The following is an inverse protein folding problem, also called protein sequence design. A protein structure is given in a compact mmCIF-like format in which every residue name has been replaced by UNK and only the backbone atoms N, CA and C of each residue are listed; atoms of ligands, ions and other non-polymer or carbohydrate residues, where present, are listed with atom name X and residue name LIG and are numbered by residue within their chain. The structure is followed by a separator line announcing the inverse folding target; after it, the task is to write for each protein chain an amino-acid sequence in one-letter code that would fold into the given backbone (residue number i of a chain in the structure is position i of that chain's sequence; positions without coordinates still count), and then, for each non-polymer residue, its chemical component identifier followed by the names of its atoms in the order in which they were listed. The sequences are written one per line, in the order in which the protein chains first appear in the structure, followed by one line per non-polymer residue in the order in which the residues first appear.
data_IF_675229946407
#
_entry.id   IF_675229946407
#
_cell.length_a   1.000
_cell.length_b   1.000
_cell.length_c   1.000
_cell.angle_alpha   90.00
_cell.angle_beta   90.00
_cell.angle_gamma   90.00
#
_symmetry.space_group_name_H-M   'P 1'
#
loop_
_entity.id
_entity.type
_entity.pdbx_description
1 polymer ?
#
# COMPACT_ATOMS: atom_id res chain seq x y z
N UNK A 1 38.91 81.24 -17.12
CA UNK A 1 38.41 82.28 -17.38
C UNK A 1 37.28 82.81 -16.40
N UNK A 2 37.64 83.72 -15.12
CA UNK A 2 37.10 84.39 -15.13
C UNK A 2 35.68 83.90 -13.91
N UNK A 3 35.75 84.08 -12.89
CA UNK A 3 35.18 85.36 -11.92
C UNK A 3 34.27 85.28 -11.23
N UNK A 4 34.26 85.22 -10.31
CA UNK A 4 34.03 85.98 -9.12
C UNK A 4 32.25 86.50 -8.64
N UNK A 5 31.62 86.69 -7.35
CA UNK A 5 32.59 87.11 -6.19
C UNK A 5 31.42 87.71 -5.50
N UNK A 6 31.23 87.09 -4.20
CA UNK A 6 31.34 88.10 -3.01
C UNK A 6 29.49 88.62 -2.86
N UNK A 7 28.66 88.96 -2.04
CA UNK A 7 29.52 89.29 -0.92
C UNK A 7 28.19 88.62 0.53
N UNK A 8 28.41 88.26 1.72
CA UNK A 8 28.09 89.14 2.71
C UNK A 8 26.50 89.67 2.89
N UNK A 9 25.52 89.52 3.99
CA UNK A 9 25.15 90.95 4.87
C UNK A 9 25.13 89.72 5.83
N UNK A 10 25.42 90.20 7.21
CA UNK A 10 24.94 89.99 8.66
C UNK A 10 23.66 90.31 8.77
N UNK A 11 22.77 89.97 10.14
CA UNK A 11 22.23 90.94 10.97
C UNK A 11 21.02 89.62 11.62
N UNK A 12 21.69 89.56 13.52
CA UNK A 12 20.02 89.32 13.62
C UNK A 12 19.82 88.61 14.72
N UNK A 13 19.96 88.42 15.97
CA UNK A 13 19.35 87.72 16.92
C UNK A 13 17.91 87.84 17.22
N UNK A 14 17.25 86.57 17.26
CA UNK A 14 16.38 86.97 18.35
C UNK A 14 16.51 85.85 19.03
N UNK A 15 17.03 85.59 20.56
CA UNK A 15 16.29 84.43 21.15
C UNK A 15 14.68 84.50 21.34
N UNK A 16 14.23 82.83 20.92
CA UNK A 16 13.28 82.42 21.99
C UNK A 16 13.24 80.67 22.47
N UNK A 17 12.91 80.83 23.77
CA UNK A 17 13.12 79.31 24.64
C UNK A 17 11.83 78.66 24.34
N UNK A 18 12.65 77.21 24.38
CA UNK A 18 11.77 76.51 24.86
C UNK A 18 10.39 76.06 24.36
N UNK A 19 10.89 74.67 23.83
CA UNK A 19 10.01 73.78 24.04
C UNK A 19 10.27 72.17 23.37
N UNK A 20 11.01 71.51 24.19
CA UNK A 20 11.36 69.71 23.63
C UNK A 20 9.96 69.80 24.30
N UNK A 21 9.13 68.80 23.29
CA UNK A 21 7.98 67.99 23.19
C UNK A 21 8.62 66.41 24.03
N UNK A 22 8.55 66.40 24.67
CA UNK A 22 8.80 65.24 25.30
C UNK A 22 8.03 63.72 24.16
N UNK A 23 8.65 62.78 24.02
CA UNK A 23 8.94 61.89 23.38
C UNK A 23 7.91 60.80 23.89
N UNK A 24 6.65 60.88 24.10
CA UNK A 24 6.01 59.98 24.21
C UNK A 24 6.53 58.49 24.35
N UNK A 25 6.55 57.68 24.80
CA UNK A 25 7.15 56.44 24.84
C UNK A 25 5.98 55.32 23.83
N UNK A 26 6.81 55.27 22.55
CA UNK A 26 6.15 54.58 21.61
C UNK A 26 6.13 53.04 22.50
N UNK A 27 4.41 53.04 22.50
CA UNK A 27 3.81 51.57 22.91
C UNK A 27 4.16 50.53 22.38
N UNK A 28 5.00 49.49 23.36
CA UNK A 28 5.33 48.14 23.14
C UNK A 28 4.40 47.41 22.67
N UNK A 29 3.37 47.27 21.33
CA UNK A 29 2.01 47.22 20.97
C UNK A 29 2.09 46.02 19.66
N UNK A 30 3.49 46.44 19.01
CA UNK A 30 3.11 46.03 17.93
C UNK A 30 3.87 44.23 17.69
N UNK A 31 4.21 43.64 18.96
CA UNK A 31 4.80 42.94 19.12
C UNK A 31 4.18 41.11 19.36
N UNK A 32 3.03 41.16 19.59
CA UNK A 32 2.26 40.48 19.90
C UNK A 32 1.22 39.64 19.00
N UNK A 33 1.20 40.52 17.60
CA UNK A 33 -0.03 39.20 16.59
C UNK A 33 0.44 38.61 15.85
N UNK A 34 2.11 38.15 16.11
CA UNK A 34 2.64 36.91 15.42
C UNK A 34 1.94 36.12 16.55
N UNK A 35 2.16 36.31 17.61
CA UNK A 35 1.90 34.84 18.71
C UNK A 35 0.15 34.64 18.72
N UNK A 36 -0.70 35.80 18.18
CA UNK A 36 -2.00 35.15 17.90
C UNK A 36 -2.51 34.16 16.73
N UNK A 37 -1.38 34.72 15.76
CA UNK A 37 -2.02 33.80 14.68
C UNK A 37 -0.81 32.04 14.84
N UNK A 38 0.02 32.24 15.81
CA UNK A 38 1.14 31.32 15.82
C UNK A 38 -0.01 29.93 17.17
N UNK A 39 -0.81 30.71 18.14
CA UNK A 39 -1.86 30.15 19.02
C UNK A 39 -2.94 29.44 17.86
N UNK A 40 -3.19 29.89 16.87
CA UNK A 40 -4.34 29.54 16.45
C UNK A 40 -4.09 28.34 15.55
N UNK A 41 -3.19 28.33 14.98
CA UNK A 41 -2.38 27.69 13.92
C UNK A 41 -1.94 26.27 15.02
N UNK A 42 -1.77 26.27 16.38
CA UNK A 42 -1.30 25.75 17.44
C UNK A 42 -2.79 25.13 17.98
N UNK A 43 -3.86 25.76 18.24
CA UNK A 43 -4.96 25.26 18.29
C UNK A 43 -5.43 24.13 17.37
N UNK A 44 -5.53 25.03 15.94
CA UNK A 44 -6.09 23.74 14.73
C UNK A 44 -5.26 22.73 14.41
N UNK A 45 -3.82 22.86 15.01
CA UNK A 45 -3.39 21.57 14.86
C UNK A 45 -3.62 20.41 16.17
N UNK A 46 -3.87 20.77 17.12
CA UNK A 46 -4.08 19.99 18.12
C UNK A 46 -5.75 19.35 18.02
N UNK A 47 -6.43 20.63 17.53
CA UNK A 47 -8.17 19.80 17.32
C UNK A 47 -7.86 18.82 16.05
N UNK A 48 -6.77 19.04 14.82
CA UNK A 48 -6.83 18.21 13.99
C UNK A 48 -6.26 16.97 14.92
N UNK A 49 -5.31 16.82 15.66
CA UNK A 49 -4.68 15.91 16.15
C UNK A 49 -5.57 14.72 16.96
N UNK A 50 -6.56 15.97 17.77
CA UNK A 50 -7.55 14.88 18.71
C UNK A 50 -8.36 13.89 17.99
N UNK A 51 -8.95 14.96 16.87
CA UNK A 51 -9.98 13.75 15.68
C UNK A 51 -9.59 12.91 15.31
N UNK A 52 -7.84 13.00 14.76
CA UNK A 52 -7.34 12.21 14.19
C UNK A 52 -7.10 10.96 15.43
N UNK A 53 -6.80 10.94 16.64
CA UNK A 53 -6.54 10.22 17.42
C UNK A 53 -8.48 9.54 17.78
N UNK A 54 -9.21 10.05 18.04
CA UNK A 54 -10.58 9.64 17.76
C UNK A 54 -10.71 9.17 16.91
N UNK A 55 -10.62 9.64 15.61
CA UNK A 55 -11.00 8.66 14.55
C UNK A 55 -9.57 7.43 14.56
N UNK A 56 -8.40 7.11 15.01
CA UNK A 56 -7.76 5.90 15.25
C UNK A 56 -8.26 4.97 16.82
N UNK A 57 -9.03 5.77 17.59
CA UNK A 57 -10.01 4.56 18.48
C UNK A 57 -10.98 4.06 17.95
N UNK A 58 -11.77 4.84 17.10
CA UNK A 58 -13.21 4.47 16.73
C UNK A 58 -13.13 2.79 15.40
N UNK A 59 -11.92 3.60 14.81
CA UNK A 59 -11.03 2.53 13.90
C UNK A 59 -11.06 0.97 14.74
N UNK A 60 -10.64 1.26 16.04
CA UNK A 60 -9.79 -0.05 16.60
C UNK A 60 -11.06 -0.36 17.28
N UNK A 61 -12.03 0.17 17.92
CA UNK A 61 -13.40 -0.43 18.50
C UNK A 61 -14.33 -1.10 18.11
N UNK A 62 -14.00 -1.26 16.29
CA UNK A 62 -15.09 -2.24 15.53
C UNK A 62 -14.48 -3.66 15.25
N UNK A 63 -13.40 -3.85 15.66
CA UNK A 63 -12.60 -5.06 15.93
C UNK A 63 -12.54 -5.37 17.50
N UNK A 64 -13.44 -5.24 18.45
CA UNK A 64 -13.53 -5.59 19.50
C UNK A 64 -14.88 -6.00 19.97
N UNK A 65 -15.85 -5.24 19.71
CA UNK A 65 -17.25 -5.36 19.74
C UNK A 65 -17.85 -7.08 19.51
N UNK A 66 -17.32 -8.03 19.44
CA UNK A 66 -17.62 -9.39 18.53
C UNK A 66 -16.95 -10.39 19.50
N UNK A 67 -16.66 -10.38 21.01
CA UNK A 67 -16.03 -10.90 21.87
C UNK A 67 -16.67 -11.41 22.97
N UNK A 68 -17.93 -10.15 23.43
CA UNK A 68 -18.41 -10.79 24.40
C UNK A 68 -19.77 -10.35 24.40
N UNK A 69 -20.43 -11.55 24.05
CA UNK A 69 -21.76 -12.44 24.44
C UNK A 69 -22.50 -13.71 24.01
N UNK A 70 -21.14 -14.26 24.46
CA UNK A 70 -21.26 -15.93 23.77
C UNK A 70 -21.76 -16.76 25.49
N UNK A 71 -22.76 -16.56 26.59
CA UNK A 71 -23.19 -16.95 27.40
C UNK A 71 -24.65 -16.99 27.73
N UNK A 72 -25.21 -17.97 27.99
CA UNK A 72 -26.91 -18.03 28.32
C UNK A 72 -27.90 -17.70 27.11
N UNK A 73 -28.14 -18.40 26.44
CA UNK A 73 -29.72 -18.94 26.58
C UNK A 73 -30.24 -20.09 25.80
N UNK A 74 -30.45 -20.93 26.39
CA UNK A 74 -30.84 -22.33 25.95
C UNK A 74 -32.39 -22.01 25.76
N UNK A 75 -32.92 -22.61 24.42
CA UNK A 75 -33.94 -22.77 24.05
C UNK A 75 -34.18 -22.44 22.76
N UNK A 76 -34.70 -23.33 21.63
CA UNK A 76 -35.42 -23.92 20.92
C UNK A 76 -36.25 -22.44 19.58
N UNK A 77 -35.76 -22.59 18.74
CA UNK A 77 -36.17 -22.25 17.45
C UNK A 77 -35.47 -22.58 16.13
N UNK A 78 -35.88 -23.72 15.06
CA UNK A 78 -35.02 -23.52 13.89
C UNK A 78 -35.45 -22.55 13.19
N UNK A 79 -34.12 -22.06 12.66
CA UNK A 79 -33.79 -20.91 11.61
C UNK A 79 -32.63 -21.42 10.70
N UNK A 80 -32.20 -22.04 9.72
CA UNK A 80 -31.26 -22.42 8.97
C UNK A 80 -30.55 -21.22 8.62
N UNK A 81 -29.49 -20.89 9.90
CA UNK A 81 -28.29 -20.25 9.64
C UNK A 81 -27.32 -20.86 8.41
N UNK A 82 -27.60 -20.92 7.64
CA UNK A 82 -26.55 -20.96 6.44
C UNK A 82 -25.29 -20.37 7.54
N UNK A 83 -24.47 -21.42 7.81
CA UNK A 83 -23.19 -20.99 8.08
C UNK A 83 -22.10 -21.03 7.12
N UNK A 84 -21.33 -20.12 7.18
CA UNK A 84 -20.39 -19.50 6.23
C UNK A 84 -19.43 -20.28 6.45
N UNK A 85 -19.42 -21.54 6.18
CA UNK A 85 -18.15 -22.46 6.32
C UNK A 85 -17.15 -22.19 5.41
N UNK A 86 -16.32 -21.12 5.50
CA UNK A 86 -15.04 -20.74 4.36
C UNK A 86 -14.25 -21.05 5.97
N UNK A 87 -13.21 -21.87 5.83
CA UNK A 87 -12.37 -22.46 6.20
C UNK A 87 -11.18 -20.87 6.51
N UNK A 88 -11.05 -21.13 7.83
CA UNK A 88 -10.27 -19.36 8.25
C UNK A 88 -8.89 -19.34 7.53
N UNK A 89 -8.21 -18.52 7.33
CA UNK A 89 -6.85 -18.55 6.28
C UNK A 89 -5.85 -19.09 6.84
N UNK A 90 -5.98 -19.85 7.99
CA UNK A 90 -4.75 -21.05 9.17
C UNK A 90 -4.74 -22.35 8.29
N UNK A 91 -6.04 -22.64 7.84
CA UNK A 91 -6.87 -23.98 7.58
C UNK A 91 -6.33 -24.38 5.81
N UNK A 92 -6.40 -23.02 5.18
CA UNK A 92 -5.64 -23.04 4.14
C UNK A 92 -4.45 -23.47 3.65
N UNK A 93 -3.96 -22.87 4.72
CA UNK A 93 -2.00 -23.20 4.78
C UNK A 93 -1.55 -24.60 5.02
N UNK A 94 -2.19 -24.99 6.37
CA UNK A 94 -2.31 -26.51 7.11
C UNK A 94 -2.06 -27.61 5.98
N UNK A 95 -3.55 -27.16 5.26
CA UNK A 95 -3.87 -28.47 3.99
C UNK A 95 -2.27 -28.57 2.86
N UNK A 96 -2.34 -27.30 2.98
CA UNK A 96 -0.65 -27.30 1.83
C UNK A 96 0.07 -28.17 2.15
N UNK A 97 0.44 -29.24 1.79
CA UNK A 97 1.43 -29.96 2.51
C UNK A 97 2.76 -30.08 0.80
N UNK A 98 3.39 -29.05 1.46
CA UNK A 98 4.64 -28.99 0.05
C UNK A 98 5.53 -29.81 -0.07
N UNK A 99 6.06 -30.50 -1.03
CA UNK A 99 7.57 -31.10 -1.18
C UNK A 99 8.46 -30.79 -0.82
N UNK A 100 9.17 -31.16 -0.02
CA UNK A 100 10.28 -30.23 0.14
C UNK A 100 11.49 -29.78 -0.73
N UNK A 101 11.30 -30.95 -1.92
CA UNK A 101 11.98 -30.11 -3.45
C UNK A 101 11.64 -29.22 -3.52
N UNK A 102 10.59 -28.57 -3.19
CA UNK A 102 9.51 -27.53 -3.96
C UNK A 102 9.31 -26.45 -3.31
N UNK A 103 9.70 -26.42 -1.49
CA UNK A 103 9.75 -25.34 -0.84
C UNK A 103 11.11 -24.16 -0.86
N UNK A 104 12.26 -24.22 -1.79
CA UNK A 104 12.81 -23.20 -2.05
C UNK A 104 12.23 -22.46 -3.17
N UNK A 105 11.35 -22.98 -4.08
CA UNK A 105 10.58 -22.33 -5.11
C UNK A 105 9.27 -22.07 -4.82
N UNK A 106 8.88 -22.10 -3.66
CA UNK A 106 7.29 -21.55 -3.39
C UNK A 106 7.53 -20.89 -2.01
N UNK A 107 7.30 -19.77 -1.74
CA UNK A 107 7.10 -18.92 -0.60
C UNK A 107 6.05 -18.42 -0.16
N UNK A 108 5.79 -18.42 1.16
CA UNK A 108 4.34 -18.29 1.68
C UNK A 108 4.27 -17.26 2.74
N UNK A 109 3.58 -16.32 2.46
CA UNK A 109 3.77 -14.89 3.08
C UNK A 109 2.35 -14.98 3.85
N UNK A 110 1.92 -15.21 4.63
CA UNK A 110 0.59 -14.12 5.36
C UNK A 110 0.43 -13.19 6.21
N UNK A 111 -0.49 -12.55 5.86
CA UNK A 111 -1.34 -11.16 6.32
C UNK A 111 -2.20 -11.42 7.55
N UNK A 112 -2.44 -10.41 8.17
CA UNK A 112 -4.40 -10.53 8.67
C UNK A 112 -5.19 -10.68 7.82
N UNK A 113 -4.36 -9.70 6.31
CA UNK A 113 -5.98 -9.73 5.41
C UNK A 113 -5.64 -10.64 3.95
N UNK A 114 -4.44 -10.99 3.76
CA UNK A 114 -3.96 -11.97 2.61
C UNK A 114 -2.98 -13.31 2.82
N UNK A 115 -3.52 -14.19 2.13
CA UNK A 115 -2.13 -15.34 1.86
C UNK A 115 -1.98 -15.12 0.54
N UNK A 116 -0.67 -14.94 0.58
CA UNK A 116 0.57 -14.73 -0.75
C UNK A 116 1.42 -15.89 -0.83
N UNK A 117 1.20 -16.52 -2.29
CA UNK A 117 2.20 -18.07 -2.62
C UNK A 117 2.67 -17.45 -3.84
N UNK A 118 4.26 -16.93 -3.55
CA UNK A 118 5.25 -16.87 -4.28
C UNK A 118 5.76 -17.78 -4.80
N UNK A 119 6.01 -17.69 -6.17
CA UNK A 119 6.30 -18.75 -7.00
C UNK A 119 7.54 -18.10 -8.16
N UNK A 120 8.83 -19.04 -7.87
CA UNK A 120 9.57 -18.08 -9.22
C UNK A 120 9.18 -18.92 -10.13
N UNK A 121 9.79 -17.59 -11.25
CA UNK A 121 9.26 -17.83 -12.94
C UNK A 121 10.13 -18.86 -13.23
N UNK A 122 11.29 -19.12 -12.62
CA UNK A 122 12.34 -20.43 -13.32
C UNK A 122 11.34 -21.21 -13.48
N UNK A 123 10.91 -21.88 -12.34
CA UNK A 123 9.75 -22.96 -11.96
C UNK A 123 8.68 -22.83 -13.09
N UNK A 124 7.88 -21.80 -13.09
CA UNK A 124 6.79 -21.82 -14.00
C UNK A 124 7.08 -21.93 -15.52
N UNK A 125 7.87 -21.20 -15.90
CA UNK A 125 8.58 -20.36 -17.27
C UNK A 125 10.03 -20.87 -17.50
N UNK A 126 10.35 -21.05 -18.98
CA UNK A 126 11.37 -20.85 -19.39
C UNK A 126 11.80 -19.19 -19.65
N UNK A 127 13.08 -19.12 -19.88
CA UNK A 127 13.34 -17.34 -20.12
C UNK A 127 12.78 -17.24 -21.11
N UNK A 128 12.32 -15.70 -21.02
CA UNK A 128 11.73 -15.31 -21.99
C UNK A 128 10.50 -15.88 -22.73
N UNK A 129 9.55 -16.70 -21.60
CA UNK A 129 8.83 -17.35 -21.98
C UNK A 129 7.45 -16.71 -21.28
N UNK A 130 6.09 -17.60 -21.64
CA UNK A 130 4.75 -17.72 -20.68
C UNK A 130 4.26 -19.17 -20.44
N UNK A 131 4.80 -19.81 -21.36
CA UNK A 131 3.97 -21.39 -21.82
C UNK A 131 4.74 -22.08 -20.18
N UNK A 132 3.69 -22.58 -19.60
CA UNK A 132 3.96 -23.49 -18.16
C UNK A 132 4.56 -24.65 -18.65
N UNK A 133 5.54 -24.71 -18.05
CA UNK A 133 6.69 -26.10 -17.35
C UNK A 133 6.02 -26.83 -16.92
N UNK A 134 6.00 -28.37 -17.53
CA UNK A 134 5.30 -29.00 -16.54
C UNK A 134 5.73 -29.25 -14.40
N UNK A 135 6.63 -28.89 -14.32
CA UNK A 135 7.01 -28.62 -12.29
C UNK A 135 6.06 -27.48 -12.28
N UNK A 136 6.16 -26.21 -13.03
CA UNK A 136 5.15 -25.32 -12.82
C UNK A 136 3.46 -25.98 -12.65
N UNK A 137 3.27 -26.47 -13.62
CA UNK A 137 1.54 -27.60 -13.34
C UNK A 137 1.06 -28.36 -12.51
N UNK A 138 2.76 -28.55 -11.89
CA UNK A 138 2.17 -29.55 -10.90
C UNK A 138 2.15 -28.74 -9.63
N UNK A 139 3.10 -27.57 -9.74
CA UNK A 139 3.22 -26.77 -8.38
C UNK A 139 1.34 -25.99 -8.19
N UNK A 140 1.19 -25.78 -8.83
CA UNK A 140 -0.16 -24.47 -9.52
C UNK A 140 -1.60 -25.71 -9.51
N UNK A 141 -1.67 -27.17 -9.62
CA UNK A 141 -2.82 -27.84 -9.32
C UNK A 141 -2.59 -27.96 -8.19
N UNK A 142 -1.53 -28.43 -7.20
CA UNK A 142 -1.42 -28.54 -5.53
C UNK A 142 -2.31 -27.30 -4.92
N UNK A 143 -1.71 -25.91 -5.33
CA UNK A 143 -2.26 -24.58 -4.77
C UNK A 143 -3.82 -24.89 -5.35
N UNK A 144 -4.39 -24.76 -6.42
CA UNK A 144 -5.50 -25.12 -6.88
C UNK A 144 -6.17 -26.24 -5.73
N UNK A 145 -5.90 -27.02 -5.62
CA UNK A 145 -6.94 -27.90 -4.78
C UNK A 145 -6.97 -27.51 -3.45
N UNK A 146 -5.93 -26.43 -2.92
CA UNK A 146 -6.49 -26.31 -1.90
C UNK A 146 -7.53 -24.57 -1.37
N UNK A 147 -7.12 -23.89 -2.93
CA UNK A 147 -8.10 -22.48 -3.15
C UNK A 147 -9.47 -22.91 -3.43
N UNK A 148 -9.13 -24.32 -3.98
CA UNK A 148 -11.21 -24.27 -4.54
C UNK A 148 -11.82 -24.79 -2.60
N UNK A 149 -11.00 -24.63 -2.04
CA UNK A 149 -11.99 -24.97 -0.36
C UNK A 149 -12.03 -23.75 0.25
N UNK A 150 -11.97 -22.49 -0.62
CA UNK A 150 -11.87 -21.12 -0.20
C UNK A 150 -12.83 -20.49 -1.26
N UNK A 151 -13.34 -19.68 -0.81
CA UNK A 151 -14.62 -18.45 -1.27
C UNK A 151 -13.75 -17.15 -1.67
N UNK A 152 -12.51 -16.75 -1.43
CA UNK A 152 -11.72 -15.61 -1.39
C UNK A 152 -11.71 -15.59 -2.85
N UNK A 153 -11.58 -14.02 -3.11
CA UNK A 153 -10.63 -13.62 -4.64
C UNK A 153 -9.22 -13.72 -4.78
N UNK A 154 -9.08 -14.05 -5.68
CA UNK A 154 -7.29 -14.39 -6.06
C UNK A 154 -6.99 -13.81 -6.40
N UNK A 155 -5.66 -12.56 -6.73
CA UNK A 155 -5.23 -11.77 -7.83
C UNK A 155 -4.02 -13.09 -8.35
N UNK A 156 -3.98 -12.94 -9.54
CA UNK A 156 -2.74 -13.53 -10.10
C UNK A 156 -1.49 -12.48 -10.71
N UNK A 157 -0.29 -12.31 -9.92
CA UNK A 157 0.64 -11.34 -10.39
C UNK A 157 1.37 -11.60 -10.75
N UNK A 158 1.45 -11.19 -11.89
CA UNK A 158 3.01 -10.74 -12.48
C UNK A 158 4.02 -10.15 -12.51
N UNK A 159 5.34 -10.25 -12.35
CA UNK A 159 6.25 -9.18 -11.87
C UNK A 159 7.71 -9.94 -12.59
N UNK A 160 8.51 -9.08 -12.47
CA UNK A 160 9.74 -9.14 -13.45
C UNK A 160 11.33 -8.45 -13.06
N UNK A 161 12.07 -8.50 -13.73
CA UNK A 161 13.29 -7.82 -13.29
C UNK A 161 13.89 -6.65 -13.85
N UNK A 162 14.26 -5.56 -13.83
CA UNK A 162 13.94 -4.56 -14.77
C UNK A 162 15.45 -4.55 -15.41
N UNK A 163 15.12 -6.17 -16.19
CA UNK A 163 16.09 -6.35 -17.54
C UNK A 163 15.36 -5.65 -18.09
N UNK A 164 15.47 -5.15 -19.35
CA UNK A 164 14.50 -5.23 -20.17
C UNK A 164 14.76 -6.48 -21.24
N UNK A 165 13.16 -6.45 -21.96
CA UNK A 165 13.31 -7.39 -22.52
C UNK A 165 12.39 -6.65 -23.96
N UNK A 166 13.21 -7.24 -25.03
CA UNK A 166 12.70 -6.98 -26.81
C UNK A 166 12.44 -7.75 -27.54
N UNK A 167 11.07 -8.28 -27.66
CA UNK A 167 10.75 -9.53 -28.31
C UNK A 167 9.64 -9.43 -29.10
N UNK A 168 9.76 -10.17 -30.26
CA UNK A 168 8.28 -9.96 -31.52
C UNK A 168 7.11 -10.36 -30.42
N UNK A 169 6.94 -11.44 -29.59
CA UNK A 169 5.90 -11.68 -28.56
C UNK A 169 5.70 -10.52 -27.71
N UNK A 170 7.08 -10.01 -27.21
CA UNK A 170 7.28 -9.29 -25.96
C UNK A 170 8.06 -7.73 -25.84
N UNK A 171 6.83 -7.00 -26.38
CA UNK A 171 8.07 -5.70 -26.24
C UNK A 171 8.38 -5.29 -25.40
N UNK A 172 7.78 -5.64 -24.38
CA UNK A 172 8.27 -5.38 -22.93
C UNK A 172 8.47 -6.13 -21.35
N UNK A 173 8.64 -5.94 -20.47
CA UNK A 173 8.05 -6.20 -19.25
C UNK A 173 6.48 -6.24 -18.95
N UNK A 174 6.03 -5.73 -19.44
CA UNK A 174 4.79 -5.35 -19.35
C UNK A 174 3.65 -6.61 -19.94
N UNK A 175 4.32 -6.66 -20.80
CA UNK A 175 3.36 -8.10 -21.62
C UNK A 175 3.65 -9.33 -21.23
N UNK A 176 4.94 -9.35 -21.19
CA UNK A 176 5.36 -10.86 -20.10
C UNK A 176 5.41 -10.45 -19.01
N UNK A 177 4.86 -10.10 -18.26
CA UNK A 177 4.11 -10.17 -16.71
C UNK A 177 2.92 -10.26 -16.71
N UNK A 178 2.12 -9.56 -17.80
CA UNK A 178 0.78 -9.66 -17.98
C UNK A 178 0.33 -11.10 -18.51
N UNK A 179 1.18 -12.07 -19.64
CA UNK A 179 0.90 -12.84 -20.26
C UNK A 179 1.09 -14.01 -19.29
N UNK A 180 2.19 -14.11 -18.64
CA UNK A 180 2.29 -15.00 -17.49
C UNK A 180 1.39 -15.00 -16.28
N UNK A 181 0.81 -14.21 -15.71
CA UNK A 181 -0.14 -13.70 -15.02
C UNK A 181 -1.53 -14.69 -15.46
N UNK A 182 -2.04 -14.16 -16.76
CA UNK A 182 -3.20 -14.57 -17.20
C UNK A 182 -2.72 -16.21 -18.18
N UNK A 183 -2.19 -16.65 -18.10
CA UNK A 183 -1.73 -18.26 -17.94
C UNK A 183 -1.87 -18.65 -17.30
N UNK A 184 -1.04 -18.36 -16.01
CA UNK A 184 -1.53 -19.42 -14.54
C UNK A 184 -3.07 -19.03 -14.42
N UNK A 185 -3.58 -17.82 -14.51
CA UNK A 185 -5.40 -17.83 -14.47
C UNK A 185 -5.88 -18.31 -15.07
N UNK A 186 -5.58 -19.07 -16.89
CA UNK A 186 -6.36 -20.13 -17.19
C UNK A 186 -6.54 -21.18 -16.67
N UNK A 187 -5.00 -21.86 -16.22
CA UNK A 187 -4.62 -22.99 -15.93
C UNK A 187 -5.30 -23.26 -14.58
N UNK A 188 -5.52 -22.22 -13.83
CA UNK A 188 -6.72 -22.32 -12.48
C UNK A 188 -7.95 -22.67 -12.98
N UNK A 189 -8.25 -21.99 -13.71
CA UNK A 189 -9.55 -22.22 -14.38
C UNK A 189 -10.17 -23.35 -14.98
N UNK A 190 -8.77 -24.13 -15.41
CA UNK A 190 -8.81 -25.37 -15.85
C UNK A 190 -9.13 -26.59 -14.72
N UNK A 191 -8.05 -26.21 -13.38
CA UNK A 191 -8.09 -27.13 -12.52
C UNK A 191 -9.35 -26.38 -11.60
N UNK A 192 -10.31 -26.07 -11.99
CA UNK A 192 -11.69 -25.82 -11.28
C UNK A 192 -11.98 -24.96 -10.78
N UNK A 193 -10.97 -23.79 -10.41
CA UNK A 193 -11.00 -22.41 -9.78
C UNK A 193 -12.32 -21.39 -10.90
N UNK A 194 -13.32 -20.84 -9.99
CA UNK A 194 -14.13 -20.10 -10.79
C UNK A 194 -13.76 -18.78 -11.47
N UNK A 195 -13.87 -17.79 -12.80
CA UNK A 195 -13.55 -16.89 -13.10
C UNK A 195 -13.88 -15.61 -12.33
N UNK A 196 -14.86 -16.07 -11.54
CA UNK A 196 -15.14 -14.73 -10.60
C UNK A 196 -14.44 -14.83 -9.56
N UNK A 197 -13.66 -15.46 -9.11
CA UNK A 197 -12.74 -15.47 -7.57
C UNK A 197 -11.28 -14.46 -8.71
N UNK A 198 -11.19 -14.80 -9.99
CA UNK A 198 -9.58 -14.51 -10.41
C UNK A 198 -9.68 -13.41 -10.82
N UNK A 199 -8.59 -12.85 -10.43
CA UNK A 199 -7.95 -11.37 -11.02
C UNK A 199 -6.71 -11.70 -11.84
N UNK A 200 -5.99 -11.54 -12.92
CA UNK A 200 -4.72 -11.01 -13.31
C UNK A 200 -4.25 -9.94 -13.52
N UNK A 201 -2.57 -10.00 -13.16
CA UNK A 201 -2.43 -8.60 -13.06
C UNK A 201 -0.88 -8.55 -13.97
N UNK A 202 -0.62 -7.62 -14.78
CA UNK A 202 0.72 -7.77 -14.81
C UNK A 202 1.53 -6.14 -14.11
N UNK A 203 2.67 -6.28 -13.32
CA UNK A 203 3.28 -5.13 -12.53
C UNK A 203 4.48 -5.20 -13.39
N UNK A 204 5.11 -5.78 -14.37
CA UNK A 204 6.78 -5.88 -14.36
C UNK A 204 7.73 -5.37 -13.55
N UNK A 205 8.49 -4.76 -13.25
CA UNK A 205 9.37 -4.65 -12.44
C UNK A 205 9.39 -3.42 -11.19
N UNK A 206 7.94 -2.71 -11.31
CA UNK A 206 7.33 -1.80 -10.52
C UNK A 206 7.28 -2.07 -9.34
N UNK A 207 7.22 -3.43 -8.92
CA UNK A 207 7.08 -4.04 -7.15
C UNK A 207 7.87 -4.95 -7.00
N UNK A 208 9.05 -4.64 -7.10
CA UNK A 208 10.45 -5.43 -6.66
C UNK A 208 10.11 -5.73 -5.00
N UNK A 209 10.60 -7.33 -5.09
CA UNK A 209 11.12 -7.80 -3.37
C UNK A 209 12.28 -7.88 -3.08
N UNK A 210 13.38 -7.11 -3.95
CA UNK A 210 14.64 -7.12 -3.48
C UNK A 210 14.89 -5.96 -4.56
N UNK A 211 16.32 -5.46 -4.04
CA UNK A 211 16.97 -4.80 -5.41
C UNK A 211 17.72 -5.58 -6.39
N UNK A 212 17.64 -4.73 -7.17
CA UNK A 212 17.82 -5.27 -8.95
C UNK A 212 19.71 -5.49 -8.93
N UNK A 213 20.08 -4.62 -8.04
CA UNK A 213 21.49 -4.92 -8.25
C UNK A 213 22.40 -6.23 -8.70
N UNK A 214 21.79 -7.21 -8.15
CA UNK A 214 22.80 -8.50 -8.40
C UNK A 214 21.33 -9.66 -9.10
N UNK A 215 22.14 -11.04 -9.54
CA UNK A 215 21.52 -11.99 -9.89
C UNK A 215 20.44 -12.42 -9.21
N UNK A 216 20.98 -12.77 -8.03
CA UNK A 216 19.72 -13.01 -6.69
C UNK A 216 18.53 -12.05 -6.69
N UNK A 217 18.52 -10.54 -6.25
CA UNK A 217 18.11 -9.96 -6.33
C UNK A 217 16.68 -9.91 -7.59
N UNK A 218 17.57 -9.25 -8.45
CA UNK A 218 16.24 -9.71 -10.06
C UNK A 218 15.65 -11.30 -10.04
N UNK A 219 16.61 -12.73 -9.29
CA UNK A 219 15.87 -14.05 -9.32
C UNK A 219 14.75 -14.12 -8.34
N UNK A 220 14.56 -13.07 -7.34
CA UNK A 220 13.97 -12.75 -6.63
C UNK A 220 12.15 -12.14 -6.88
N UNK A 221 12.88 -11.09 -7.73
CA UNK A 221 11.88 -10.17 -8.32
C UNK A 221 10.80 -11.20 -9.41
N UNK A 222 11.46 -12.14 -10.30
CA UNK A 222 11.31 -12.71 -11.14
C UNK A 222 10.12 -13.85 -10.92
N UNK A 223 8.70 -13.30 -10.24
CA UNK A 223 7.93 -14.26 -9.79
C UNK A 223 6.58 -14.34 -10.48
N UNK A 224 5.98 -15.14 -10.32
CA UNK A 224 3.99 -15.06 -9.74
C UNK A 224 3.91 -15.05 -8.06
N UNK A 225 2.88 -14.11 -7.90
CA UNK A 225 2.19 -14.46 -6.61
C UNK A 225 0.92 -14.56 -7.06
N UNK A 226 -0.08 -15.69 -6.15
CA UNK A 226 -1.31 -15.94 -6.09
C UNK A 226 -1.56 -14.86 -4.64
N UNK A 227 -2.08 -13.86 -4.69
CA UNK A 227 -2.82 -13.08 -3.49
C UNK A 227 -4.14 -13.55 -3.42
N UNK A 228 -4.53 -14.12 -2.05
CA UNK A 228 -5.54 -14.60 -1.29
C UNK A 228 -6.23 -13.38 -0.64
N UNK A 229 -7.14 -12.68 -1.50
CA UNK A 229 -7.88 -11.51 -0.14
C UNK A 229 -8.70 -12.13 0.74
N UNK A 230 -8.85 -12.45 1.93
CA UNK A 230 -9.26 -12.63 3.02
C UNK A 230 -10.36 -11.93 3.13
N UNK A 231 -11.08 -10.86 2.70
CA UNK A 231 -11.70 -9.66 3.71
C UNK A 231 -12.77 -9.69 2.52
N UNK A 232 -12.74 -10.42 0.98
CA UNK A 232 -13.33 -10.18 -0.48
C UNK A 232 -13.74 -11.40 -0.91
N UNK A 233 -14.92 -12.27 -0.24
CA UNK A 233 -15.41 -13.37 -0.53
C UNK A 233 -16.31 -12.98 -1.40
N UNK A 234 -16.45 -13.64 -2.49
CA UNK A 234 -17.18 -13.64 -3.50
C UNK A 234 -18.43 -14.16 -3.03
N UNK A 235 -19.40 -13.17 -3.49
CA UNK A 235 -20.44 -13.82 -3.16
C UNK A 235 -21.17 -14.98 -4.35
N UNK A 236 -22.15 -15.66 -3.87
CA UNK A 236 -22.42 -16.89 -4.81
C UNK A 236 -24.02 -16.06 -5.29
N UNK A 237 -24.01 -15.72 -6.23
CA UNK A 237 -25.24 -15.91 -7.07
C UNK A 237 -26.11 -16.87 -7.31
#
# INVERSE_FOLDING_TARGET
MNRTSLDSYQGIHHRNSAFHPVAAPHDAQESDGWLISFVDILTLLVTLFVVLLAFSQYSGQVKTASKVKAEKHVMAGTTATQQNDTPPARELIDDLTIPPDLQHQLEITRTATSVNFEIKDSVLFDTASADLKPAGRTILARIAGVLDKSRYQISVEGHTDNAPIHTARFPSNWELSTLRATTVTRYLIEQGITTERLRATGYADTQPLAVNTDDTGRARNRRVSLVVNLNDPVKQF
#
